data_IF_883872420062
#
_entry.id   IF_883872420062
#
_cell.length_a   1.000
_cell.length_b   1.000
_cell.length_c   1.000
_cell.angle_alpha   90.00
_cell.angle_beta   90.00
_cell.angle_gamma   90.00
#
_symmetry.space_group_name_H-M   'P 1'
#
loop_
_entity.id
_entity.type
_entity.pdbx_description
1 polymer ?
#
# COMPACT_ATOMS: atom_id res chain seq x y z
N UNK A 1 -1.46 -1.98 12.86
CA UNK A 1 -1.13 -0.76 13.65
C UNK A 1 -2.02 0.58 13.04
N UNK A 2 -0.84 1.19 12.06
CA UNK A 2 -0.94 2.21 11.27
C UNK A 2 -2.47 2.25 10.16
N UNK A 3 -2.64 1.07 9.68
CA UNK A 3 -4.34 1.18 8.86
C UNK A 3 -5.16 0.91 9.27
N UNK A 4 -4.71 0.13 10.52
CA UNK A 4 -6.00 0.80 11.62
C UNK A 4 -6.54 1.54 12.24
N UNK A 5 -5.48 2.37 12.60
CA UNK A 5 -5.69 3.67 13.21
C UNK A 5 -6.15 4.55 11.86
N UNK A 6 -5.82 4.34 10.76
CA UNK A 6 -6.21 5.10 9.93
C UNK A 6 -7.57 4.88 9.54
N UNK A 7 -7.90 3.84 8.87
CA UNK A 7 -9.17 3.14 9.21
C UNK A 7 -9.77 3.30 10.10
N UNK A 8 -9.57 3.38 11.26
CA UNK A 8 -10.63 3.81 12.47
C UNK A 8 -11.10 5.25 12.53
N UNK A 9 -10.40 6.13 11.68
CA UNK A 9 -11.03 7.73 11.55
C UNK A 9 -12.16 8.18 11.45
N UNK A 10 -13.00 8.85 12.10
CA UNK A 10 -14.43 8.79 11.68
C UNK A 10 -14.93 9.18 10.14
N UNK A 11 -13.47 10.48 9.53
CA UNK A 11 -14.01 10.40 8.12
C UNK A 11 -13.59 9.72 7.21
N UNK A 12 -13.15 8.40 7.75
CA UNK A 12 -13.12 7.23 6.40
C UNK A 12 -14.69 6.39 6.81
N UNK A 13 -14.81 6.32 7.66
CA UNK A 13 -15.77 5.65 8.00
C UNK A 13 -17.24 5.72 7.29
N UNK A 14 -17.41 7.25 7.46
CA UNK A 14 -18.34 8.12 6.91
C UNK A 14 -18.29 8.03 5.64
N UNK A 15 -17.24 8.20 5.13
CA UNK A 15 -17.69 8.19 3.56
C UNK A 15 -17.53 6.74 3.50
N UNK A 16 -16.86 5.57 3.78
CA UNK A 16 -17.40 4.30 3.57
C UNK A 16 -18.80 3.49 3.53
N UNK A 17 -19.85 4.66 4.52
CA UNK A 17 -21.20 4.49 4.89
C UNK A 17 -20.61 3.37 5.67
N UNK A 18 -19.46 2.82 6.89
CA UNK A 18 -19.59 1.48 7.71
C UNK A 18 -20.16 2.55 9.16
N UNK A 19 -20.26 1.92 10.14
CA UNK A 19 -20.41 1.89 11.95
C UNK A 19 -19.15 1.42 12.25
N UNK A 20 -18.30 2.05 13.66
CA UNK A 20 -17.44 1.42 14.03
C UNK A 20 -16.82 -0.26 14.50
N UNK A 21 -18.88 -0.90 14.39
CA UNK A 21 -18.47 -2.37 14.86
C UNK A 21 -18.24 -2.75 13.68
N UNK A 22 -18.32 -2.15 11.87
CA UNK A 22 -17.95 -3.37 11.14
C UNK A 22 -16.83 -3.04 10.97
N UNK A 23 -15.81 -1.96 11.66
CA UNK A 23 -14.44 -2.12 11.30
C UNK A 23 -13.44 -3.24 11.54
N UNK A 24 -13.49 -4.51 12.43
CA UNK A 24 -12.86 -5.17 12.96
C UNK A 24 -13.15 -6.20 11.60
N UNK A 25 -14.33 -6.25 10.93
CA UNK A 25 -14.85 -7.26 10.15
C UNK A 25 -14.26 -6.97 8.71
N UNK A 26 -14.41 -5.69 8.14
CA UNK A 26 -14.03 -5.08 7.29
C UNK A 26 -11.96 -5.71 7.48
N UNK A 27 -11.33 -5.14 7.91
CA UNK A 27 -9.65 -5.59 8.68
C UNK A 27 -9.45 -7.16 8.76
N UNK A 28 -10.69 -7.63 8.97
CA UNK A 28 -10.21 -9.53 9.05
C UNK A 28 -10.48 -9.77 7.10
N UNK A 29 -11.30 -9.04 6.25
CA UNK A 29 -11.62 -9.80 5.03
C UNK A 29 -10.53 -8.86 4.52
N UNK A 30 -10.17 -7.93 4.72
CA UNK A 30 -8.82 -7.28 4.25
C UNK A 30 -7.60 -8.08 4.31
N UNK A 31 -7.20 -8.65 5.58
CA UNK A 31 -6.12 -9.53 5.85
C UNK A 31 -5.94 -10.89 5.24
N UNK A 32 -7.73 -11.38 5.11
CA UNK A 32 -7.69 -12.73 4.37
C UNK A 32 -7.44 -12.39 3.12
N UNK A 33 -7.41 -11.60 2.10
CA UNK A 33 -7.01 -10.80 0.52
C UNK A 33 -5.55 -10.78 0.77
N UNK A 34 -4.91 -10.54 1.35
CA UNK A 34 -3.41 -9.75 1.35
C UNK A 34 -2.60 -11.10 1.43
N UNK A 35 -1.94 -10.98 0.77
CA UNK A 35 -0.69 -12.32 0.49
C UNK A 35 0.59 -11.62 1.38
N UNK A 36 1.05 -12.08 2.50
CA UNK A 36 2.22 -11.87 3.21
C UNK A 36 3.33 -12.05 2.49
N UNK A 37 4.52 -11.37 2.60
CA UNK A 37 5.64 -11.09 1.49
C UNK A 37 6.53 -11.82 2.81
N UNK A 38 7.37 -12.73 2.43
CA UNK A 38 8.44 -12.73 3.15
C UNK A 38 9.90 -11.81 2.60
N UNK A 39 10.86 -11.13 3.24
CA UNK A 39 11.10 -10.17 2.50
C UNK A 39 13.00 -11.20 2.77
N UNK A 40 13.20 -11.80 1.46
CA UNK A 40 14.74 -12.73 1.51
C UNK A 40 15.83 -11.73 0.94
N UNK A 41 15.87 -10.41 0.42
CA UNK A 41 16.60 -9.88 -0.13
C UNK A 41 16.41 -8.25 0.21
N UNK A 42 16.99 -7.04 1.35
CA UNK A 42 17.16 -6.56 1.36
C UNK A 42 17.79 -5.44 0.31
N UNK A 43 16.89 -3.83 -0.14
CA UNK A 43 16.78 -3.21 -1.16
C UNK A 43 18.20 -2.48 -0.51
N UNK A 44 17.56 -1.89 0.33
CA UNK A 44 18.13 -0.51 1.39
C UNK A 44 18.99 -0.46 1.30
N UNK A 45 19.88 1.25 1.04
CA UNK A 45 19.02 2.14 0.90
C UNK A 45 18.64 2.29 -0.73
N UNK A 46 17.51 2.65 -1.01
CA UNK A 46 16.43 3.21 -1.94
C UNK A 46 16.01 4.97 -1.66
N UNK A 47 15.30 4.74 -0.63
CA UNK A 47 14.84 6.32 -0.28
C UNK A 47 15.33 6.65 1.23
N UNK A 48 14.65 8.42 1.30
CA UNK A 48 15.10 8.81 2.34
C UNK A 48 14.33 8.85 3.90
N UNK A 49 13.32 8.35 3.62
CA UNK A 49 12.45 7.82 4.20
C UNK A 49 11.94 6.12 5.15
N UNK A 50 12.19 5.98 5.95
CA UNK A 50 12.45 4.54 6.35
C UNK A 50 11.15 4.09 6.06
N UNK A 51 10.16 5.11 6.29
CA UNK A 51 8.39 3.79 6.45
C UNK A 51 8.11 4.02 4.99
N UNK A 52 8.54 4.45 3.94
CA UNK A 52 8.62 4.50 2.49
C UNK A 52 9.67 3.41 2.17
N UNK A 53 10.97 3.33 2.59
CA UNK A 53 11.78 2.11 2.32
C UNK A 53 10.52 0.59 2.34
N UNK A 54 10.08 0.48 3.47
CA UNK A 54 9.65 -1.25 4.25
C UNK A 54 8.17 -1.25 2.73
N UNK A 55 8.17 -0.16 1.95
CA UNK A 55 6.65 -0.29 1.51
C UNK A 55 7.72 -0.69 0.04
N UNK A 56 8.15 0.23 -0.07
CA UNK A 56 9.35 -0.36 -1.72
C UNK A 56 9.97 -1.46 -1.62
N UNK A 57 10.42 -1.97 -0.45
CA UNK A 57 10.80 -3.65 -0.21
C UNK A 57 10.04 -4.31 -0.46
N UNK A 58 8.62 -4.38 0.36
CA UNK A 58 7.78 -5.23 0.31
C UNK A 58 7.18 -5.31 -1.22
N UNK A 59 6.76 -4.23 -2.00
CA UNK A 59 7.12 -4.46 -3.21
C UNK A 59 7.35 -5.04 -4.37
N UNK A 60 9.04 -4.98 -4.05
CA UNK A 60 9.82 -5.97 -4.77
C UNK A 60 9.87 -6.91 -4.45
N UNK A 61 10.14 -7.42 -3.55
CA UNK A 61 10.12 -8.76 -2.78
C UNK A 61 8.73 -9.75 -3.11
N UNK A 62 7.87 -9.06 -3.77
CA UNK A 62 6.22 -9.30 -3.75
C UNK A 62 6.42 -9.28 -5.27
N UNK A 63 7.41 -8.98 -5.94
CA UNK A 63 6.98 -9.31 -7.15
C UNK A 63 6.21 -8.25 -7.87
N UNK A 64 5.31 -7.15 -7.19
CA UNK A 64 4.17 -6.55 -7.69
C UNK A 64 3.95 -6.21 -9.02
N UNK A 65 2.83 -6.08 -9.77
CA UNK A 65 2.93 -5.42 -10.91
C UNK A 65 2.90 -4.02 -10.95
N UNK A 66 2.49 -3.42 -9.69
CA UNK A 66 2.71 -1.80 -9.34
C UNK A 66 2.46 -1.48 -8.04
N UNK A 67 3.15 -0.48 -7.84
CA UNK A 67 2.55 0.07 -6.38
C UNK A 67 1.90 1.43 -5.96
N UNK A 68 0.98 1.05 -5.90
CA UNK A 68 -0.58 1.84 -5.75
C UNK A 68 -0.06 3.23 -4.41
N UNK A 69 -0.29 4.18 -5.06
CA UNK A 69 0.24 5.11 -3.78
C UNK A 69 -0.43 6.80 -4.49
N UNK A 70 -1.28 7.52 -3.38
CA UNK A 70 -1.16 9.30 -3.61
C UNK A 70 0.33 9.71 -3.60
N UNK A 71 1.05 9.03 -2.49
CA UNK A 71 2.81 9.91 -2.61
C UNK A 71 3.81 9.37 -3.62
N UNK A 72 3.37 8.82 -5.27
CA UNK A 72 3.98 8.98 -5.85
C UNK A 72 5.37 9.71 -5.92
N UNK A 73 5.75 10.61 -6.00
CA UNK A 73 6.78 11.51 -5.80
C UNK A 73 8.26 10.61 -4.95
N UNK A 74 7.75 10.59 -3.63
CA UNK A 74 8.75 9.80 -3.04
C UNK A 74 9.13 8.49 -3.17
N UNK A 75 8.41 7.96 -4.43
CA UNK A 75 8.73 6.39 -4.73
C UNK A 75 9.17 6.14 -6.58
N UNK A 76 8.49 7.06 -7.12
CA UNK A 76 8.93 6.61 -8.94
C UNK A 76 10.21 6.87 -9.38
N UNK A 77 11.57 7.39 -8.85
CA UNK A 77 12.47 7.82 -9.03
C UNK A 77 13.41 6.23 -8.56
N UNK A 78 13.18 5.90 -7.26
CA UNK A 78 13.12 4.59 -6.65
C UNK A 78 12.64 3.35 -7.44
N UNK A 79 11.55 3.31 -7.71
CA UNK A 79 10.67 2.30 -7.94
C UNK A 79 11.26 2.15 -9.84
N UNK A 80 12.24 2.87 -10.49
CA UNK A 80 11.65 2.75 -11.48
C UNK A 80 13.25 1.97 -11.96
N UNK A 81 14.23 1.91 -10.87
CA UNK A 81 15.43 1.24 -10.88
C UNK A 81 15.07 -0.43 -11.05
N UNK A 82 13.53 -0.43 -10.50
CA UNK A 82 13.06 -2.05 -10.53
C UNK A 82 12.55 -2.43 -11.07
N UNK A 83 11.91 -1.76 -12.25
CA UNK A 83 10.60 -1.67 -13.26
C UNK A 83 9.07 -1.79 -12.69
N UNK A 84 9.08 -1.14 -11.40
CA UNK A 84 7.83 -1.31 -10.69
C UNK A 84 7.35 0.01 -11.25
N UNK A 85 6.14 0.30 -12.16
CA UNK A 85 5.51 1.16 -12.28
C UNK A 85 4.66 1.87 -11.02
N UNK A 86 4.68 3.54 -10.58
CA UNK A 86 3.99 3.62 -9.53
C UNK A 86 2.49 4.73 -10.19
N UNK A 87 1.80 4.47 -9.35
CA UNK A 87 0.38 4.70 -10.00
C UNK A 87 -0.39 4.96 -8.81
N UNK A 88 -1.67 6.22 -8.62
CA UNK A 88 -2.31 6.38 -8.07
C UNK A 88 -3.69 5.72 -7.99
N UNK A 89 -4.40 5.58 -7.08
CA UNK A 89 -5.17 4.60 -7.53
C UNK A 89 -6.59 4.53 -8.35
N UNK A 90 -7.14 5.94 -8.60
CA UNK A 90 -7.98 6.09 -9.92
C UNK A 90 -6.85 6.34 -11.04
N UNK A 91 -5.85 6.27 -11.26
CA UNK A 91 -5.13 5.91 -12.10
C UNK A 91 -5.41 4.11 -13.17
N UNK A 92 -4.80 3.47 -11.52
CA UNK A 92 -5.07 1.76 -11.37
C UNK A 92 -6.53 1.43 -11.59
N UNK A 93 -7.46 1.98 -11.13
CA UNK A 93 -9.13 1.91 -11.09
C UNK A 93 -9.16 1.30 -13.00
N UNK A 94 -8.94 3.05 -13.86
CA UNK A 94 -8.91 3.18 -14.94
C UNK A 94 -8.45 2.23 -15.52
N UNK A 95 -7.22 1.47 -15.46
CA UNK A 95 -6.27 0.47 -16.14
C UNK A 95 -6.70 -0.86 -16.13
N UNK A 96 -7.82 -1.19 -15.01
CA UNK A 96 -8.77 -2.35 -15.28
C UNK A 96 -9.93 -2.43 -16.13
N UNK A 97 -10.36 -1.50 -16.79
CA UNK A 97 -11.43 -1.32 -16.74
C UNK A 97 -11.05 -1.19 -19.11
#
# INVERSE_FOLDING_TARGET
MEYEAVCSRMEHLEAAGLHPEDLPVFLDALAYLIRPIHIHYLWRPQLRDLADELVLEAAINAGAHALITFNRKHFEAAAARFSLPVMTPGAFLRSLQ
#
